data_IF_820355396860
#
_entry.id   IF_820355396860
#
_cell.length_a   1.000
_cell.length_b   1.000
_cell.length_c   1.000
_cell.angle_alpha   90.00
_cell.angle_beta   90.00
_cell.angle_gamma   90.00
#
_symmetry.space_group_name_H-M   'P 1'
#
loop_
_entity.id
_entity.type
_entity.pdbx_description
1 polymer ?
#
# COMPACT_ATOMS: atom_id res chain seq x y z
N UNK A 1 -43.29 76.20 -125.37
CA UNK A 1 -43.45 75.14 -124.30
C UNK A 1 -43.26 75.88 -122.81
N UNK A 2 -44.46 75.53 -122.03
CA UNK A 2 -45.06 76.52 -120.80
C UNK A 2 -44.40 76.54 -120.09
N UNK A 3 -43.70 77.75 -119.01
CA UNK A 3 -43.18 77.89 -118.04
C UNK A 3 -43.70 77.31 -116.60
N UNK A 4 -45.29 77.19 -116.83
CA UNK A 4 -46.05 76.15 -115.54
C UNK A 4 -45.77 74.50 -115.78
N UNK A 5 -45.04 73.92 -116.49
CA UNK A 5 -45.01 72.98 -117.19
C UNK A 5 -42.97 72.23 -116.34
N UNK A 6 -42.27 73.67 -116.94
CA UNK A 6 -41.10 73.69 -116.01
C UNK A 6 -41.05 73.09 -114.57
N UNK A 7 -41.96 74.31 -113.75
CA UNK A 7 -42.54 74.30 -112.16
C UNK A 7 -42.83 73.21 -111.65
N UNK A 8 -43.76 72.85 -112.48
CA UNK A 8 -44.15 70.66 -112.00
C UNK A 8 -43.09 70.14 -111.76
N UNK A 9 -42.05 70.21 -112.93
CA UNK A 9 -40.92 68.63 -113.12
C UNK A 9 -40.28 69.50 -111.94
N UNK A 10 -39.66 70.36 -111.54
CA UNK A 10 -38.97 70.93 -110.94
C UNK A 10 -39.35 70.17 -108.73
N UNK A 11 -41.07 70.99 -108.64
CA UNK A 11 -41.21 70.35 -107.99
C UNK A 11 -41.59 68.78 -107.80
N UNK A 12 -41.63 68.20 -108.47
CA UNK A 12 -41.94 66.54 -109.29
C UNK A 12 -40.10 66.19 -108.30
N UNK A 13 -39.07 66.88 -109.11
CA UNK A 13 -37.89 66.38 -108.51
C UNK A 13 -37.40 66.45 -106.95
N UNK A 14 -37.91 67.61 -106.85
CA UNK A 14 -38.05 68.00 -105.15
C UNK A 14 -38.39 66.95 -104.30
N UNK A 15 -39.72 66.69 -104.68
CA UNK A 15 -40.70 65.17 -103.71
C UNK A 15 -40.04 64.37 -104.34
N UNK A 16 -39.72 63.80 -105.22
CA UNK A 16 -38.72 62.53 -105.40
C UNK A 16 -37.47 62.68 -104.36
N UNK A 17 -36.85 64.03 -104.62
CA UNK A 17 -35.56 63.92 -103.65
C UNK A 17 -35.67 63.64 -102.25
N UNK A 18 -37.26 64.67 -102.10
CA UNK A 18 -37.53 63.84 -100.45
C UNK A 18 -37.91 62.86 -99.60
N UNK A 19 -38.39 62.08 -100.81
CA UNK A 19 -38.90 60.91 -100.67
C UNK A 19 -37.80 59.95 -100.68
N UNK A 20 -36.23 60.69 -101.27
CA UNK A 20 -35.39 59.20 -101.46
C UNK A 20 -34.60 59.57 -100.48
N UNK A 21 -34.60 61.16 -99.51
CA UNK A 21 -33.68 61.34 -98.37
C UNK A 21 -34.51 60.62 -97.62
N UNK A 22 -35.76 60.38 -97.51
CA UNK A 22 -36.38 60.02 -96.10
C UNK A 22 -36.55 58.34 -96.26
N UNK A 23 -36.19 57.78 -97.69
CA UNK A 23 -36.00 56.68 -97.29
C UNK A 23 -34.60 56.01 -97.35
N UNK A 24 -33.69 57.04 -97.63
CA UNK A 24 -32.27 56.55 -97.01
C UNK A 24 -32.10 57.03 -95.40
N UNK A 25 -32.90 57.98 -94.54
CA UNK A 25 -32.69 58.28 -93.74
C UNK A 25 -33.13 57.27 -92.73
N UNK A 26 -34.54 56.62 -93.45
CA UNK A 26 -35.62 55.32 -92.90
C UNK A 26 -34.52 54.49 -92.57
N UNK A 27 -33.96 53.91 -93.85
CA UNK A 27 -32.51 52.72 -94.06
C UNK A 27 -31.54 52.89 -92.67
N UNK A 28 -31.01 54.26 -92.74
CA UNK A 28 -29.92 54.17 -91.73
C UNK A 28 -30.20 54.09 -90.56
N UNK A 29 -31.85 54.66 -90.22
CA UNK A 29 -32.32 54.13 -88.87
C UNK A 29 -32.70 52.71 -88.44
N UNK A 30 -32.85 52.02 -89.70
CA UNK A 30 -33.31 50.61 -89.58
C UNK A 30 -31.43 49.75 -89.06
N UNK A 31 -31.00 50.42 -90.20
CA UNK A 31 -29.17 49.45 -89.73
C UNK A 31 -29.08 49.90 -88.31
N UNK A 32 -29.08 51.38 -87.90
CA UNK A 32 -28.49 51.59 -86.80
C UNK A 32 -29.82 50.53 -85.40
N UNK A 33 -31.03 50.23 -85.75
CA UNK A 33 -31.49 49.17 -85.03
C UNK A 33 -30.63 48.40 -85.00
N UNK A 34 -30.64 47.50 -86.23
CA UNK A 34 -30.21 46.48 -86.21
C UNK A 34 -28.63 45.79 -86.02
N UNK A 35 -27.76 46.53 -86.02
CA UNK A 35 -26.84 47.12 -85.23
C UNK A 35 -26.65 46.91 -83.63
N UNK A 36 -27.31 47.62 -82.80
CA UNK A 36 -27.48 48.02 -81.79
C UNK A 36 -28.06 46.39 -81.04
N UNK A 37 -28.93 45.84 -82.20
CA UNK A 37 -30.03 44.77 -81.50
C UNK A 37 -28.45 43.70 -81.73
N UNK A 38 -27.61 43.58 -82.75
CA UNK A 38 -26.78 42.57 -82.86
C UNK A 38 -25.69 43.01 -82.03
N UNK A 39 -25.23 44.17 -81.40
CA UNK A 39 -24.40 44.16 -80.36
C UNK A 39 -24.79 43.92 -79.11
N UNK A 40 -26.29 44.16 -78.91
CA UNK A 40 -26.72 43.72 -77.48
C UNK A 40 -27.03 42.01 -77.47
N UNK A 41 -27.27 41.17 -78.52
CA UNK A 41 -27.20 40.15 -78.86
C UNK A 41 -25.80 39.54 -78.45
N UNK A 42 -24.35 40.00 -78.85
CA UNK A 42 -23.46 39.71 -78.82
C UNK A 42 -22.58 39.43 -77.36
N UNK A 43 -23.06 40.90 -76.53
CA UNK A 43 -23.20 40.94 -75.03
C UNK A 43 -23.99 40.06 -74.49
N UNK A 44 -24.84 39.75 -74.19
CA UNK A 44 -25.60 38.73 -73.84
C UNK A 44 -24.74 37.44 -73.94
N UNK A 45 -24.82 36.83 -74.76
CA UNK A 45 -23.63 35.67 -75.34
C UNK A 45 -22.30 35.79 -74.68
N UNK A 46 -21.90 36.74 -74.59
CA UNK A 46 -20.36 37.02 -74.08
C UNK A 46 -20.61 37.08 -72.76
N UNK A 47 -22.19 37.41 -71.83
CA UNK A 47 -22.15 36.87 -70.56
C UNK A 47 -22.25 35.61 -70.27
N UNK A 48 -23.04 35.47 -71.03
CA UNK A 48 -23.77 33.55 -70.66
C UNK A 48 -22.01 32.60 -71.13
N UNK A 49 -21.48 33.28 -72.28
CA UNK A 49 -20.21 32.09 -72.21
C UNK A 49 -19.46 32.58 -71.03
N UNK A 50 -19.35 33.41 -70.35
CA UNK A 50 -18.83 34.06 -69.16
C UNK A 50 -19.76 33.25 -68.02
N UNK A 51 -20.82 33.20 -67.69
CA UNK A 51 -21.09 32.49 -66.87
C UNK A 51 -21.04 31.13 -66.56
N UNK A 52 -20.96 30.89 -67.90
CA UNK A 52 -20.65 28.91 -68.40
C UNK A 52 -19.75 28.59 -67.31
N UNK A 53 -18.31 29.00 -68.42
CA UNK A 53 -16.74 28.78 -67.82
C UNK A 53 -16.56 29.04 -66.61
N UNK A 54 -17.71 30.15 -65.76
CA UNK A 54 -17.14 30.23 -64.40
C UNK A 54 -18.16 29.45 -63.82
N UNK A 55 -19.16 28.46 -64.29
CA UNK A 55 -19.57 27.41 -63.64
C UNK A 55 -19.05 26.18 -63.48
N UNK A 56 -18.09 25.98 -64.61
CA UNK A 56 -17.54 24.83 -65.04
C UNK A 56 -16.29 24.98 -64.46
N UNK A 57 -15.88 26.05 -64.27
CA UNK A 57 -14.24 26.18 -63.38
C UNK A 57 -14.90 25.59 -61.96
N UNK A 58 -15.86 26.51 -61.61
CA UNK A 58 -16.36 26.02 -60.20
C UNK A 58 -16.87 24.74 -60.17
N UNK A 59 -17.21 23.53 -61.13
CA UNK A 59 -17.63 22.05 -61.04
C UNK A 59 -16.29 21.56 -61.15
N UNK A 60 -15.70 21.85 -61.80
CA UNK A 60 -14.41 21.30 -61.37
C UNK A 60 -13.12 21.72 -60.05
N UNK A 61 -13.75 22.65 -59.64
CA UNK A 61 -12.82 23.14 -58.58
C UNK A 61 -13.71 21.30 -57.16
N UNK A 62 -15.13 22.17 -57.21
CA UNK A 62 -15.71 21.23 -56.54
C UNK A 62 -15.21 19.30 -56.73
N UNK A 63 -15.73 18.55 -57.90
CA UNK A 63 -14.60 17.43 -58.17
C UNK A 63 -13.60 16.99 -57.77
N UNK A 64 -12.40 18.23 -58.00
CA UNK A 64 -11.23 18.09 -57.69
C UNK A 64 -11.37 17.75 -56.02
N UNK A 65 -11.84 18.41 -55.15
CA UNK A 65 -12.13 18.85 -53.91
C UNK A 65 -12.28 17.33 -53.27
N UNK A 66 -14.03 16.83 -53.79
CA UNK A 66 -14.15 15.77 -53.71
C UNK A 66 -13.19 14.34 -53.39
N UNK A 67 -12.50 14.44 -54.84
CA UNK A 67 -11.39 13.55 -54.97
C UNK A 67 -10.30 13.47 -54.08
N UNK A 68 -9.61 14.97 -53.63
CA UNK A 68 -8.85 15.12 -52.41
C UNK A 68 -9.47 14.87 -51.24
N UNK A 69 -11.06 14.74 -50.85
CA UNK A 69 -11.25 14.32 -49.82
C UNK A 69 -11.41 12.80 -49.55
N UNK A 70 -11.88 12.19 -50.35
CA UNK A 70 -11.44 10.42 -50.80
C UNK A 70 -9.84 10.16 -50.82
N UNK A 71 -9.49 10.88 -50.88
CA UNK A 71 -7.80 10.22 -50.99
C UNK A 71 -7.52 10.35 -49.69
N UNK A 72 -7.75 11.71 -48.89
CA UNK A 72 -7.31 11.81 -47.59
C UNK A 72 -8.38 10.71 -46.73
N UNK A 73 -9.36 10.49 -47.04
CA UNK A 73 -10.00 9.39 -46.41
C UNK A 73 -9.49 7.85 -46.32
N UNK A 74 -9.21 7.34 -47.41
CA UNK A 74 -8.07 6.27 -47.78
C UNK A 74 -7.19 6.36 -47.44
N UNK A 75 -6.29 6.99 -47.37
CA UNK A 75 -4.95 7.31 -46.42
C UNK A 75 -5.09 7.29 -44.98
N UNK A 76 -6.46 6.98 -44.68
CA UNK A 76 -6.69 8.06 -43.11
C UNK A 76 -6.70 6.35 -42.59
N UNK A 77 -7.87 5.43 -43.40
CA UNK A 77 -8.19 3.98 -43.34
C UNK A 77 -7.46 3.28 -43.93
N UNK A 78 -5.68 3.67 -44.05
CA UNK A 78 -5.06 2.55 -44.61
C UNK A 78 -3.89 2.65 -43.25
N UNK A 79 -3.77 4.10 -42.89
CA UNK A 79 -3.05 4.35 -41.60
C UNK A 79 -3.59 3.58 -40.27
N UNK A 80 -4.97 3.91 -40.35
CA UNK A 80 -5.48 3.19 -38.93
C UNK A 80 -5.80 1.69 -39.08
N UNK A 81 -5.76 1.18 -40.17
CA UNK A 81 -5.54 0.07 -40.37
C UNK A 81 -4.15 -1.18 -40.02
N UNK A 82 -3.53 -0.19 -40.17
CA UNK A 82 -1.98 -0.19 -40.22
C UNK A 82 -2.04 -0.89 -38.53
N UNK A 83 -1.89 0.86 -38.23
CA UNK A 83 -1.89 0.67 -36.98
C UNK A 83 -3.02 0.35 -35.63
N UNK A 84 -4.04 -0.15 -35.99
CA UNK A 84 -4.91 -1.12 -35.57
C UNK A 84 -4.01 -2.88 -35.97
N UNK A 85 -3.42 -3.38 -36.80
CA UNK A 85 -2.67 -4.86 -37.13
C UNK A 85 -1.12 -5.04 -36.01
N UNK A 86 -0.54 -3.25 -35.90
CA UNK A 86 0.84 -3.64 -34.75
C UNK A 86 0.33 -3.62 -33.61
N UNK A 87 -0.96 -2.94 -33.19
CA UNK A 87 -1.02 -2.91 -32.16
C UNK A 87 -2.12 -4.82 -31.44
N UNK A 88 -2.26 -5.63 -32.44
CA UNK A 88 -2.63 -6.87 -32.19
C UNK A 88 -1.49 -7.61 -32.30
N UNK A 89 -0.68 -6.99 -33.06
CA UNK A 89 0.45 -7.85 -32.90
C UNK A 89 1.72 -7.59 -31.48
N UNK A 90 1.42 -6.51 -30.84
CA UNK A 90 2.28 -6.04 -30.28
C UNK A 90 1.44 -6.71 -28.57
N UNK A 91 -0.06 -6.75 -28.50
CA UNK A 91 -0.88 -7.73 -27.38
C UNK A 91 -0.60 -9.17 -27.59
N UNK A 92 -0.71 -9.70 -28.72
CA UNK A 92 -0.45 -10.92 -28.79
C UNK A 92 1.34 -11.49 -28.30
N UNK A 93 1.91 -10.55 -28.32
CA UNK A 93 3.54 -10.62 -28.25
C UNK A 93 3.91 -10.42 -26.99
N UNK A 94 3.06 -10.20 -26.37
CA UNK A 94 2.91 -9.82 -24.60
C UNK A 94 2.09 -10.96 -23.92
N UNK A 95 1.34 -11.06 -24.32
CA UNK A 95 0.09 -12.61 -23.97
C UNK A 95 1.23 -13.47 -24.05
N UNK A 96 1.79 -13.91 -25.15
CA UNK A 96 2.76 -15.22 -25.11
C UNK A 96 4.01 -14.90 -23.86
N UNK A 97 4.87 -13.48 -23.90
CA UNK A 97 5.72 -13.59 -22.88
C UNK A 97 5.34 -13.54 -21.34
N UNK A 98 3.99 -13.35 -21.47
CA UNK A 98 3.17 -13.60 -19.92
C UNK A 98 3.11 -15.35 -19.48
N UNK A 99 2.78 -15.59 -20.38
CA UNK A 99 2.76 -17.11 -20.30
C UNK A 99 4.00 -17.63 -20.10
N UNK A 100 4.68 -17.40 -21.14
CA UNK A 100 6.27 -17.84 -20.81
C UNK A 100 6.92 -18.24 -19.38
N UNK A 101 6.64 -16.87 -18.92
CA UNK A 101 6.97 -16.43 -17.72
C UNK A 101 6.09 -17.40 -16.34
N UNK A 102 4.90 -17.18 -16.47
CA UNK A 102 4.03 -17.67 -15.90
C UNK A 102 4.57 -19.63 -15.54
N UNK A 103 4.40 -19.54 -17.03
CA UNK A 103 5.09 -21.68 -16.73
C UNK A 103 6.66 -21.54 -15.88
N UNK A 104 7.21 -20.58 -16.22
CA UNK A 104 9.18 -20.55 -16.07
C UNK A 104 8.40 -20.27 -14.48
N UNK A 105 7.73 -19.70 -13.90
CA UNK A 105 7.61 -19.23 -12.37
C UNK A 105 7.13 -20.27 -12.02
N UNK A 106 6.00 -21.14 -12.26
CA UNK A 106 5.31 -22.18 -11.66
C UNK A 106 6.15 -23.64 -12.13
N UNK A 107 7.24 -23.73 -12.46
CA UNK A 107 7.98 -25.03 -12.80
C UNK A 107 9.08 -25.19 -11.62
N UNK A 108 9.52 -23.18 -11.40
CA UNK A 108 10.53 -23.13 -10.23
C UNK A 108 9.80 -23.23 -8.97
N UNK A 109 8.67 -23.11 -8.91
CA UNK A 109 7.97 -23.09 -7.33
C UNK A 109 7.84 -24.98 -7.47
N UNK A 110 7.68 -25.83 -8.56
CA UNK A 110 7.40 -26.93 -8.33
C UNK A 110 8.93 -27.77 -8.10
N UNK A 111 9.68 -27.01 -8.16
CA UNK A 111 11.02 -27.40 -8.65
C UNK A 111 11.42 -27.36 -7.13
N UNK A 112 11.30 -25.94 -6.40
CA UNK A 112 11.53 -25.62 -4.64
C UNK A 112 10.58 -26.54 -3.99
N UNK A 113 9.61 -26.95 -4.24
CA UNK A 113 8.75 -27.56 -3.31
C UNK A 113 8.78 -29.20 -2.83
N UNK A 114 9.29 -29.87 -4.43
CA UNK A 114 9.92 -31.04 -3.92
C UNK A 114 11.48 -30.76 -3.48
N UNK A 115 12.33 -30.10 -3.79
CA UNK A 115 13.75 -29.86 -2.84
C UNK A 115 12.93 -30.09 -1.31
N UNK A 116 11.90 -29.32 -1.16
CA UNK A 116 12.04 -28.97 0.36
C UNK A 116 11.40 -29.87 1.13
N UNK A 117 10.69 -30.95 0.31
CA UNK A 117 9.85 -32.12 0.68
C UNK A 117 11.11 -33.15 0.55
N UNK A 118 11.91 -33.07 -0.29
CA UNK A 118 12.94 -34.42 0.31
C UNK A 118 14.17 -34.14 1.33
N UNK A 119 14.00 -32.67 1.64
CA UNK A 119 15.09 -32.56 2.84
C UNK A 119 14.37 -32.33 4.18
N UNK A 120 13.07 -32.59 4.17
CA UNK A 120 11.81 -32.70 5.13
C UNK A 120 12.17 -34.34 5.32
N UNK A 121 11.92 -34.92 4.22
CA UNK A 121 11.46 -36.19 4.89
C UNK A 121 13.18 -36.98 5.09
N UNK A 122 14.25 -36.28 5.02
CA UNK A 122 15.57 -36.85 5.37
C UNK A 122 15.81 -36.82 6.41
N UNK A 123 15.59 -35.16 7.01
CA UNK A 123 15.65 -35.12 8.65
C UNK A 123 14.54 -35.86 9.22
N UNK A 124 13.53 -36.03 8.71
CA UNK A 124 12.44 -36.97 9.66
C UNK A 124 12.67 -38.27 9.67
N UNK A 125 13.65 -38.86 8.64
CA UNK A 125 14.76 -39.96 8.76
C UNK A 125 15.53 -40.03 9.63
N UNK A 126 15.92 -38.68 9.91
CA UNK A 126 17.27 -38.88 10.81
C UNK A 126 16.77 -38.43 12.26
N UNK A 127 16.13 -37.80 12.15
CA UNK A 127 15.15 -37.67 13.77
C UNK A 127 14.85 -39.31 14.59
N UNK A 128 14.13 -39.85 13.49
CA UNK A 128 13.48 -41.31 13.67
C UNK A 128 14.49 -42.46 14.02
N UNK A 129 15.68 -41.89 13.27
CA UNK A 129 16.96 -42.87 13.78
C UNK A 129 17.65 -42.93 15.05
N UNK A 130 17.75 -41.74 15.42
CA UNK A 130 18.44 -41.10 16.69
C UNK A 130 17.34 -41.57 17.72
N UNK A 131 15.97 -41.30 17.12
CA UNK A 131 15.07 -41.70 18.22
C UNK A 131 15.14 -43.07 19.03
N UNK A 132 15.40 -44.15 17.84
CA UNK A 132 15.15 -45.42 17.79
C UNK A 132 16.90 -45.66 18.94
N UNK A 133 18.00 -45.34 18.76
CA UNK A 133 19.12 -45.45 18.94
C UNK A 133 19.17 -44.62 20.92
N UNK A 134 18.50 -43.82 20.93
CA UNK A 134 18.13 -43.65 22.14
C UNK A 134 17.01 -44.52 22.95
N UNK A 135 16.01 -44.67 22.15
CA UNK A 135 15.20 -46.27 23.10
C UNK A 135 15.51 -47.12 23.05
N UNK A 136 16.90 -47.36 22.49
CA UNK A 136 17.48 -49.02 22.45
C UNK A 136 18.28 -48.72 23.87
N UNK A 137 19.35 -47.47 23.69
CA UNK A 137 20.10 -46.92 25.15
C UNK A 137 19.00 -47.12 26.35
N UNK A 138 18.35 -46.91 26.33
CA UNK A 138 17.51 -47.07 27.55
C UNK A 138 16.79 -47.76 28.41
N UNK A 139 16.52 -48.88 27.07
CA UNK A 139 16.04 -50.58 27.20
C UNK A 139 17.54 -51.07 27.60
N UNK A 140 19.09 -50.60 27.28
CA UNK A 140 20.17 -51.43 28.05
C UNK A 140 20.41 -50.53 29.43
N UNK A 141 19.49 -49.83 29.96
CA UNK A 141 19.97 -49.27 31.26
C UNK A 141 19.00 -49.76 31.85
N UNK A 142 17.23 -49.71 31.84
CA UNK A 142 16.38 -50.88 31.85
C UNK A 142 16.55 -52.13 32.08
N UNK A 143 17.78 -53.15 31.36
CA UNK A 143 18.22 -54.28 31.20
C UNK A 143 18.93 -54.53 32.61
N UNK A 144 19.67 -53.48 32.82
CA UNK A 144 20.57 -54.11 33.72
C UNK A 144 20.29 -54.07 35.13
N UNK A 145 19.94 -54.92 35.97
CA UNK A 145 19.57 -54.80 37.29
C UNK A 145 20.85 -54.10 38.03
N UNK A 146 20.85 -52.67 38.15
CA UNK A 146 21.67 -52.29 38.94
C UNK A 146 21.52 -52.71 40.27
N UNK A 147 22.15 -53.83 40.83
CA UNK A 147 22.76 -54.20 41.57
C UNK A 147 23.10 -53.21 42.72
N UNK A 148 22.56 -51.90 43.43
CA UNK A 148 22.57 -51.51 44.25
C UNK A 148 22.58 -52.33 45.52
N UNK A 149 23.80 -52.57 45.87
CA UNK A 149 24.41 -53.27 47.19
C UNK A 149 24.05 -51.60 47.52
N UNK A 150 22.75 -51.40 48.35
CA UNK A 150 22.35 -50.40 49.14
C UNK A 150 23.52 -49.88 49.92
N UNK A 151 24.81 -49.70 49.95
CA UNK A 151 25.60 -48.53 50.42
C UNK A 151 24.90 -48.14 51.58
N UNK A 152 24.79 -47.96 52.85
CA UNK A 152 24.25 -47.12 54.06
C UNK A 152 24.54 -45.79 53.37
N UNK A 153 25.25 -45.66 53.15
CA UNK A 153 26.50 -43.87 52.75
C UNK A 153 25.35 -42.80 52.02
N UNK A 154 24.50 -43.60 50.91
CA UNK A 154 23.50 -42.50 49.87
C UNK A 154 22.22 -42.25 50.73
N UNK A 155 21.92 -42.55 52.39
CA UNK A 155 20.87 -42.42 53.36
C UNK A 155 20.96 -40.93 53.66
N UNK A 156 21.95 -40.28 53.52
CA UNK A 156 21.79 -38.55 53.61
C UNK A 156 20.48 -38.30 53.21
N UNK A 157 18.82 -38.07 54.14
CA UNK A 157 18.52 -37.07 53.54
C UNK A 157 19.19 -35.80 53.26
N UNK A 158 18.89 -35.47 51.62
CA UNK A 158 18.82 -33.82 51.52
C UNK A 158 18.54 -33.09 52.30
N UNK A 159 19.36 -31.71 52.91
CA UNK A 159 18.00 -31.00 54.43
C UNK A 159 17.54 -30.19 53.28
N UNK A 160 16.28 -30.58 53.35
CA UNK A 160 15.19 -29.99 53.01
C UNK A 160 15.57 -28.48 54.20
N UNK A 161 15.94 -27.80 52.83
CA UNK A 161 16.08 -25.98 53.61
C UNK A 161 14.48 -25.59 53.87
N UNK A 162 14.30 -24.55 55.32
CA UNK A 162 13.13 -24.64 55.44
C UNK A 162 12.13 -24.13 54.61
N UNK A 163 10.85 -24.08 54.77
CA UNK A 163 10.13 -22.95 53.67
C UNK A 163 10.82 -21.72 53.98
N UNK A 164 11.16 -20.46 53.10
CA UNK A 164 10.68 -19.16 53.48
C UNK A 164 9.40 -18.54 53.46
N UNK A 165 8.99 -17.40 54.19
CA UNK A 165 8.33 -16.17 54.24
C UNK A 165 8.58 -15.59 53.99
N UNK A 166 7.35 -14.97 53.29
CA UNK A 166 7.17 -13.54 53.05
C UNK A 166 5.51 -12.86 53.21
N UNK A 167 6.04 -11.96 53.76
CA UNK A 167 4.75 -11.17 54.58
C UNK A 167 4.42 -9.75 54.20
N UNK A 168 5.59 -9.54 52.87
CA UNK A 168 5.36 -8.00 52.65
C UNK A 168 6.16 -7.11 52.94
N UNK A 169 6.88 -7.25 54.56
CA UNK A 169 7.44 -6.53 55.23
C UNK A 169 9.44 -6.23 54.75
N UNK A 170 9.92 -7.23 54.07
CA UNK A 170 11.09 -7.50 53.41
C UNK A 170 11.04 -6.86 51.85
N UNK A 171 12.08 -6.14 51.42
CA UNK A 171 12.28 -6.03 49.98
C UNK A 171 11.76 -7.50 49.10
N UNK A 172 10.50 -7.24 48.51
CA UNK A 172 10.43 -8.35 47.65
C UNK A 172 12.04 -9.10 46.76
N UNK A 173 12.61 -7.96 45.98
CA UNK A 173 14.12 -8.31 45.83
C UNK A 173 15.13 -9.77 46.63
N UNK A 174 14.93 -9.20 47.61
CA UNK A 174 15.93 -9.77 48.72
C UNK A 174 15.35 -11.43 48.69
N UNK A 175 13.52 -11.18 49.11
CA UNK A 175 13.24 -12.23 49.13
C UNK A 175 13.25 -12.88 47.65
N UNK A 176 13.26 -12.48 46.81
CA UNK A 176 13.33 -13.47 45.55
C UNK A 176 14.71 -14.15 45.32
N UNK A 177 15.87 -13.27 45.65
CA UNK A 177 17.09 -13.79 45.49
C UNK A 177 17.81 -15.06 46.54
N UNK A 178 16.77 -14.68 48.06
CA UNK A 178 16.72 -15.81 48.54
C UNK A 178 16.08 -17.39 48.40
N UNK A 179 14.88 -17.09 47.59
CA UNK A 179 13.92 -18.28 47.32
C UNK A 179 14.85 -18.97 45.73
N UNK A 180 15.56 -17.96 45.17
CA UNK A 180 16.51 -18.52 44.13
C UNK A 180 16.92 -19.16 44.39
N UNK A 181 17.84 -18.89 45.48
CA UNK A 181 19.34 -19.31 45.94
C UNK A 181 18.54 -21.23 46.85
N UNK A 182 17.53 -21.15 47.39
CA UNK A 182 17.15 -22.03 47.80
C UNK A 182 16.58 -23.16 46.54
N UNK A 183 15.80 -22.97 45.42
CA UNK A 183 14.90 -23.32 44.66
C UNK A 183 16.24 -24.31 43.89
N UNK A 184 17.27 -23.09 43.48
CA UNK A 184 18.30 -23.98 42.80
C UNK A 184 19.32 -25.43 43.66
N UNK A 185 19.39 -25.03 44.84
CA UNK A 185 19.98 -26.07 45.72
C UNK A 185 19.24 -26.93 45.87
N UNK A 186 17.69 -27.43 46.03
CA UNK A 186 16.66 -28.11 45.95
C UNK A 186 16.33 -28.25 44.69
N UNK A 187 16.63 -28.03 43.44
CA UNK A 187 17.00 -28.21 42.17
C UNK A 187 14.89 -28.48 41.75
N UNK A 188 14.21 -27.19 41.83
CA UNK A 188 13.26 -27.28 41.88
C UNK A 188 12.80 -27.05 40.46
N UNK A 189 11.73 -27.76 40.07
CA UNK A 189 11.32 -27.45 38.67
C UNK A 189 10.09 -25.67 38.53
N UNK A 190 10.23 -24.79 37.67
CA UNK A 190 9.19 -23.75 37.53
C UNK A 190 7.64 -24.60 37.98
N UNK A 191 7.09 -25.83 38.43
CA UNK A 191 6.33 -25.98 38.54
C UNK A 191 5.96 -25.57 40.36
N UNK A 192 7.53 -26.29 40.55
CA UNK A 192 7.60 -26.74 42.14
C UNK A 192 7.83 -25.30 42.93
N UNK A 193 8.56 -24.40 42.36
CA UNK A 193 8.96 -22.96 42.15
C UNK A 193 7.59 -22.27 42.78
N UNK A 194 6.82 -22.58 41.25
CA UNK A 194 5.89 -21.10 41.52
C UNK A 194 4.35 -21.91 42.73
N UNK A 195 4.62 -23.16 42.97
CA UNK A 195 4.02 -23.58 43.92
C UNK A 195 4.39 -23.01 45.51
N UNK A 196 5.71 -23.26 45.79
CA UNK A 196 5.92 -23.05 47.19
C UNK A 196 6.36 -21.84 47.37
N UNK A 197 6.47 -20.68 46.07
CA UNK A 197 6.32 -19.35 46.13
C UNK A 197 4.55 -19.28 46.61
N UNK A 198 3.73 -19.58 46.01
CA UNK A 198 2.29 -19.50 47.07
C UNK A 198 2.30 -19.76 48.38
N UNK A 199 3.12 -21.14 48.03
CA UNK A 199 2.95 -21.60 49.71
C UNK A 199 4.08 -20.90 50.90
N UNK A 200 4.81 -19.60 50.64
CA UNK A 200 5.57 -18.82 51.33
C UNK A 200 4.84 -17.57 51.27
N UNK A 201 3.52 -17.44 50.73
CA UNK A 201 3.24 -16.19 51.08
C UNK A 201 2.22 -15.95 52.28
N UNK A 202 2.47 -14.69 53.13
CA UNK A 202 1.53 -14.66 54.77
C UNK A 202 1.17 -13.06 54.12
N UNK A 203 -0.05 -13.13 54.99
CA UNK A 203 -0.62 -11.69 55.23
C UNK A 203 -0.90 -10.72 54.09
N UNK A 204 -0.22 -9.47 53.79
CA UNK A 204 -0.63 -8.82 52.74
C UNK A 204 0.10 -8.93 51.38
N UNK A 205 1.23 -9.82 51.17
CA UNK A 205 1.54 -10.71 50.42
C UNK A 205 0.85 -11.76 49.66
N UNK A 206 0.10 -12.50 50.84
CA UNK A 206 -0.91 -13.56 50.14
C UNK A 206 -2.20 -13.17 49.15
N UNK A 207 -2.18 -11.51 49.71
CA UNK A 207 -3.61 -10.98 49.21
C UNK A 207 -3.33 -10.87 47.27
N UNK A 208 -2.11 -11.13 47.36
CA UNK A 208 -2.05 -10.40 45.72
C UNK A 208 -2.13 -12.22 44.75
N UNK A 209 -2.57 -12.87 45.27
CA UNK A 209 -2.92 -14.10 44.86
C UNK A 209 -4.57 -13.93 45.21
N UNK A 210 -5.32 -13.23 45.17
CA UNK A 210 -6.96 -12.64 44.87
C UNK A 210 -6.80 -12.30 43.48
N UNK A 211 -6.15 -11.91 43.28
CA UNK A 211 -5.90 -11.14 41.62
C UNK A 211 -5.72 -12.06 40.41
N UNK A 212 -5.34 -13.35 41.20
CA UNK A 212 -4.76 -14.03 39.90
C UNK A 212 -5.63 -14.83 40.14
N UNK A 213 -6.10 -16.25 38.38
CA UNK A 213 -7.08 -16.96 38.44
C UNK A 213 -6.54 -17.84 38.83
N UNK A 214 -7.19 -18.76 39.53
CA UNK A 214 -6.21 -20.22 40.01
C UNK A 214 -5.52 -21.25 38.68
N UNK A 215 -6.12 -21.12 37.61
CA UNK A 215 -5.78 -22.03 36.65
C UNK A 215 -4.31 -21.63 35.97
N UNK A 216 -3.51 -20.55 36.49
CA UNK A 216 -2.74 -19.53 36.58
C UNK A 216 -1.77 -19.20 37.72
N UNK A 217 -1.71 -19.85 39.08
CA UNK A 217 -1.59 -20.04 40.01
C UNK A 217 0.20 -21.34 40.01
N UNK A 218 -0.15 -22.02 39.14
CA UNK A 218 0.74 -22.85 38.37
C UNK A 218 2.25 -22.42 38.08
N UNK A 219 2.10 -20.51 37.09
CA UNK A 219 2.50 -20.16 36.21
C UNK A 219 3.26 -19.44 37.30
N UNK A 220 4.85 -19.63 37.37
CA UNK A 220 5.86 -18.89 38.25
C UNK A 220 6.02 -17.52 37.60
N UNK A 221 6.38 -17.04 36.99
CA UNK A 221 6.49 -15.52 36.03
C UNK A 221 5.22 -15.04 36.17
N UNK A 222 3.91 -15.54 35.93
CA UNK A 222 2.45 -14.74 36.59
C UNK A 222 2.40 -14.24 38.09
N UNK A 223 3.45 -15.12 38.89
CA UNK A 223 3.05 -14.69 40.73
C UNK A 223 4.19 -13.51 40.67
N UNK A 224 5.36 -13.90 40.08
CA UNK A 224 6.48 -13.02 40.36
C UNK A 224 6.07 -11.52 40.00
N UNK A 225 5.56 -11.91 38.66
CA UNK A 225 5.07 -10.12 38.40
C UNK A 225 3.95 -9.76 39.29
N UNK A 226 3.47 -10.71 40.10
CA UNK A 226 2.16 -9.98 40.75
C UNK A 226 2.84 -9.20 41.86
N UNK A 227 3.76 -9.93 42.22
CA UNK A 227 4.22 -10.07 43.50
C UNK A 227 5.41 -8.19 43.56
N UNK A 228 5.95 -8.59 42.06
CA UNK A 228 7.10 -7.49 41.85
C UNK A 228 5.96 -5.95 41.91
N UNK A 229 4.59 -6.20 41.19
CA UNK A 229 4.41 -4.83 40.96
C UNK A 229 3.59 -4.61 42.08
N UNK A 230 3.63 -5.04 43.17
CA UNK A 230 2.97 -4.54 44.51
C UNK A 230 3.86 -4.52 45.68
N UNK A 231 4.94 -5.27 45.79
CA UNK A 231 6.29 -5.15 46.67
C UNK A 231 7.43 -4.88 45.75
N UNK A 232 7.37 -4.55 44.53
CA UNK A 232 8.58 -4.06 44.07
C UNK A 232 9.49 -2.88 44.79
N UNK A 233 10.61 -3.02 44.96
CA UNK A 233 11.49 -1.56 44.95
C UNK A 233 10.46 0.36 44.70
N UNK A 234 9.85 -0.07 44.22
CA UNK A 234 9.37 1.34 43.52
C UNK A 234 8.03 1.67 44.33
N UNK A 235 7.66 0.88 44.29
CA UNK A 235 6.62 1.15 45.84
C UNK A 235 6.98 1.47 47.34
N UNK A 236 8.20 0.36 47.58
CA UNK A 236 8.67 0.55 48.94
C UNK A 236 9.52 2.18 49.07
N UNK A 237 9.83 2.37 48.02
CA UNK A 237 10.66 3.54 48.14
C UNK A 237 9.33 4.65 48.46
N UNK A 238 7.79 5.01 47.78
CA UNK A 238 7.46 5.34 48.16
C UNK A 238 6.43 5.38 49.42
N UNK A 239 6.61 4.00 49.71
CA UNK A 239 5.68 4.01 51.13
C UNK A 239 6.91 4.27 52.60
N UNK A 240 8.04 4.71 52.36
CA UNK A 240 9.00 4.86 53.11
C UNK A 240 8.99 6.80 53.13
N UNK A 241 8.89 7.25 51.83
CA UNK A 241 8.58 8.73 51.46
C UNK A 241 7.45 9.11 52.21
N UNK A 242 6.59 8.38 52.51
CA UNK A 242 5.47 8.91 52.97
C UNK A 242 5.79 8.98 54.92
N UNK A 243 6.05 7.36 55.38
CA UNK A 243 6.47 6.88 56.60
C UNK A 243 7.48 8.32 57.46
N UNK A 244 8.47 8.33 56.43
CA UNK A 244 9.43 9.01 56.71
C UNK A 244 8.98 10.77 56.89
N UNK A 245 7.82 11.14 56.30
CA UNK A 245 7.02 13.07 56.40
C UNK A 245 5.81 12.86 57.24
N UNK A 246 6.05 11.26 58.14
CA UNK A 246 4.78 11.59 59.16
C UNK A 246 5.35 11.59 60.41
N UNK A 247 6.90 10.90 60.42
CA UNK A 247 7.41 10.43 61.55
C UNK A 247 7.76 11.45 62.48
N UNK A 248 6.94 11.58 63.44
CA UNK A 248 7.02 12.33 64.55
C UNK A 248 7.76 11.35 65.90
N UNK A 249 8.45 11.89 66.72
CA UNK A 249 8.96 11.55 68.19
C UNK A 249 7.93 11.07 69.19
N UNK A 250 8.22 9.84 69.57
CA UNK A 250 6.95 9.16 70.16
C UNK A 250 7.22 9.24 71.26
N UNK A 251 5.90 9.34 72.65
CA UNK A 251 6.08 9.97 73.88
C UNK A 251 6.96 8.59 74.63
N UNK A 252 7.96 8.90 74.99
CA UNK A 252 9.40 7.99 75.87
C UNK A 252 10.28 6.77 74.64
N UNK A 253 10.30 7.93 73.47
CA UNK A 253 11.33 7.43 72.65
C UNK A 253 12.72 8.34 72.98
N UNK A 254 13.87 7.85 72.94
CA UNK A 254 14.90 9.09 72.62
C UNK A 254 15.57 9.20 71.83
N UNK A 255 15.53 10.52 71.46
CA UNK A 255 16.15 11.47 70.53
C UNK A 255 16.95 10.25 69.22
N UNK A 256 18.20 9.31 70.06
CA UNK A 256 18.97 8.76 69.60
C UNK A 256 18.11 7.54 68.84
N UNK A 257 17.07 7.07 69.02
CA UNK A 257 16.41 6.04 68.02
C UNK A 257 15.82 6.63 67.06
N UNK A 258 14.89 7.94 67.34
CA UNK A 258 14.34 9.20 66.43
C UNK A 258 15.31 9.20 65.13
N UNK A 259 16.62 9.62 65.55
CA UNK A 259 17.64 9.41 64.43
C UNK A 259 18.01 8.98 63.36
N UNK A 260 18.05 7.47 64.25
CA UNK A 260 19.04 6.45 63.79
C UNK A 260 17.60 5.92 62.69
N UNK A 261 16.24 5.94 63.17
CA UNK A 261 15.07 5.64 62.59
C UNK A 261 14.59 6.09 61.18
N UNK A 262 15.29 7.82 61.48
CA UNK A 262 14.67 8.60 60.61
C UNK A 262 16.56 8.46 59.36
N UNK A 263 17.27 8.20 59.92
CA UNK A 263 18.49 7.89 58.63
C UNK A 263 18.13 6.38 58.10
N UNK A 264 17.43 5.92 59.11
CA UNK A 264 17.12 4.81 57.98
C UNK A 264 16.21 4.28 56.85
N UNK A 265 14.89 5.23 57.52
CA UNK A 265 13.52 5.65 56.36
C UNK A 265 14.30 7.03 55.07
N UNK A 266 15.55 7.14 55.49
CA UNK A 266 15.63 8.38 54.41
C UNK A 266 16.63 7.68 53.19
N UNK A 267 17.75 6.74 53.82
CA UNK A 267 18.18 5.65 53.08
C UNK A 267 17.95 5.37 51.96
N UNK A 268 16.34 3.97 52.84
CA UNK A 268 15.21 3.18 51.99
C UNK A 268 14.69 4.29 51.31
N UNK A 269 13.77 5.59 51.50
CA UNK A 269 13.03 6.71 50.29
C UNK A 269 14.09 6.79 49.33
N UNK A 270 15.23 7.34 49.69
CA UNK A 270 16.41 8.01 48.34
C UNK A 270 17.77 7.14 48.40
N UNK A 271 18.07 5.89 47.74
CA UNK A 271 18.96 5.30 47.68
C UNK A 271 19.99 5.79 46.44
N UNK A 272 19.42 6.75 45.80
CA UNK A 272 20.03 7.00 44.37
C UNK A 272 21.05 8.93 44.86
N UNK A 273 20.19 8.94 46.68
CA UNK A 273 21.01 10.38 46.28
C UNK A 273 22.83 10.21 46.98
N UNK A 274 23.71 11.31 46.56
CA UNK A 274 25.21 10.68 46.99
C UNK A 274 25.44 11.90 47.75
N UNK A 275 25.53 10.99 49.39
CA UNK A 275 26.42 11.17 50.59
C UNK A 275 27.13 12.26 50.37
N UNK A 276 26.71 13.35 49.94
CA UNK A 276 27.72 14.73 49.89
C UNK A 276 27.12 15.87 50.69
N UNK A 277 27.34 15.67 51.98
CA UNK A 277 27.59 17.01 52.75
C UNK A 277 28.16 16.83 54.24
#
# INVERSE_FOLDING_TARGET
>A
MDKQFEKLFAMMAEMKAGQEEMRVAQAGLEQKMEAGQEEMRVAQAGLEQKMEAGQEEMRYGQERMEKGQEEMKRLIDEVKSEVQRKIDEVEEKVQMKFEEVEHKVQGKIEEVEHKVQGKIEEVEHKVQGKIGDIERRLSELEIRPFSFSASPEFMHSRPTIKSLTFDGQTSWTVFKTQFDVVSSTNGWTDFVKASQLVASLRGSAAEVLQGIPADKLTDLTIIEKALESRFGDSHLKQFYRTELKTRRQKPGESLQELAADVERLMSLAYAECPQDV
#
